data_IF_952014624397
#
_entry.id   IF_952014624397
#
_cell.length_a   1.000
_cell.length_b   1.000
_cell.length_c   1.000
_cell.angle_alpha   90.00
_cell.angle_beta   90.00
_cell.angle_gamma   90.00
#
_symmetry.space_group_name_H-M   'P 1'
#
loop_
_entity.id
_entity.type
_entity.pdbx_description
1 polymer ?
#
# COMPACT_ATOMS: atom_id res chain seq x y z
N UNK A 1 -40.33 -25.92 -1.82
CA UNK A 1 -39.60 -25.48 -2.01
C UNK A 1 -38.42 -26.85 -1.35
N UNK A 2 -37.54 -26.80 -2.46
CA UNK A 2 -36.61 -28.20 -2.35
C UNK A 2 -35.35 -27.74 -1.29
N UNK A 3 -35.56 -28.59 -0.03
CA UNK A 3 -34.39 -28.60 1.04
C UNK A 3 -33.14 -27.90 -0.02
N UNK A 4 -32.53 -26.96 0.57
CA UNK A 4 -31.04 -25.73 0.27
C UNK A 4 -30.56 -25.96 1.89
N UNK A 5 -29.61 -26.89 1.67
CA UNK A 5 -28.59 -27.06 2.83
C UNK A 5 -27.55 -25.71 2.69
N UNK A 6 -27.49 -24.96 3.68
CA UNK A 6 -26.35 -24.10 4.02
C UNK A 6 -25.42 -25.03 5.05
N UNK A 7 -24.41 -24.81 4.64
CA UNK A 7 -22.92 -25.36 5.97
C UNK A 7 -22.15 -23.67 5.62
N UNK A 8 -21.61 -23.75 7.02
CA UNK A 8 -20.85 -22.83 7.41
C UNK A 8 -19.61 -23.67 7.71
N UNK A 9 -18.47 -23.12 7.23
CA UNK A 9 -17.22 -24.07 7.38
C UNK A 9 -16.53 -23.20 8.56
N UNK A 10 -15.54 -23.97 9.66
CA UNK A 10 -14.71 -22.76 10.35
C UNK A 10 -13.40 -22.23 10.08
N UNK A 11 -13.03 -22.64 8.38
CA UNK A 11 -11.99 -22.25 7.94
C UNK A 11 -12.56 -21.69 6.56
N UNK A 12 -12.03 -20.56 6.12
CA UNK A 12 -12.81 -20.29 4.94
C UNK A 12 -11.26 -19.97 3.99
N UNK A 13 -10.50 -21.07 3.88
CA UNK A 13 -10.37 -21.40 2.73
C UNK A 13 -10.19 -21.44 1.38
N UNK A 14 -11.60 -21.44 0.84
CA UNK A 14 -12.25 -21.36 0.03
C UNK A 14 -13.61 -21.48 -0.10
N UNK A 15 -14.17 -21.18 -0.99
CA UNK A 15 -15.53 -22.41 -0.92
C UNK A 15 -15.72 -23.17 -2.70
N UNK A 16 -16.30 -24.23 -2.22
CA UNK A 16 -16.83 -24.67 -3.92
C UNK A 16 -18.35 -24.78 -4.10
N UNK A 17 -18.46 -25.04 -5.17
CA UNK A 17 -20.24 -25.12 -5.78
C UNK A 17 -20.40 -26.32 -6.57
N UNK A 18 -20.93 -27.52 -6.01
CA UNK A 18 -21.10 -28.24 -6.75
C UNK A 18 -22.55 -28.41 -7.43
N UNK A 19 -23.00 -28.64 -8.48
CA UNK A 19 -24.10 -29.20 -8.77
C UNK A 19 -24.22 -30.43 -9.54
N UNK A 20 -26.02 -30.71 -9.06
CA UNK A 20 -26.34 -32.00 -9.45
C UNK A 20 -25.92 -32.63 -10.96
N UNK A 21 -25.92 -31.73 -11.74
CA UNK A 21 -25.24 -32.34 -13.08
C UNK A 21 -23.94 -33.22 -12.95
N UNK A 22 -23.35 -33.49 -12.13
CA UNK A 22 -21.99 -34.10 -11.56
C UNK A 22 -21.98 -34.88 -11.37
N UNK A 23 -23.12 -35.57 -10.68
CA UNK A 23 -23.68 -36.94 -10.00
C UNK A 23 -24.38 -37.36 -10.66
N UNK A 24 -24.55 -37.88 -12.07
CA UNK A 24 -25.58 -38.07 -13.05
C UNK A 24 -26.06 -39.57 -12.63
N UNK A 25 -25.50 -40.32 -11.56
CA UNK A 25 -26.02 -41.81 -11.80
C UNK A 25 -27.63 -42.16 -11.16
N UNK A 26 -28.55 -41.05 -11.13
CA UNK A 26 -29.94 -41.43 -10.37
C UNK A 26 -30.60 -40.05 -10.71
N UNK A 27 -30.32 -39.29 -11.83
CA UNK A 27 -31.17 -38.01 -12.09
C UNK A 27 -31.95 -38.03 -13.71
N UNK A 28 -33.21 -37.90 -14.05
CA UNK A 28 -33.31 -37.53 -15.72
C UNK A 28 -32.31 -36.53 -16.28
N UNK A 29 -31.98 -37.64 -17.47
CA UNK A 29 -31.34 -36.20 -18.08
C UNK A 29 -32.09 -35.11 -18.35
N UNK A 30 -33.75 -35.41 -18.61
CA UNK A 30 -34.31 -34.00 -18.92
C UNK A 30 -34.73 -33.22 -17.98
N UNK A 31 -34.51 -33.15 -16.32
CA UNK A 31 -34.60 -32.50 -15.31
C UNK A 31 -34.77 -31.27 -15.80
N UNK A 32 -36.16 -30.31 -15.38
CA UNK A 32 -35.63 -28.99 -15.98
C UNK A 32 -34.72 -28.25 -14.55
N UNK A 33 -34.68 -28.92 -13.60
CA UNK A 33 -33.84 -28.40 -12.44
C UNK A 33 -32.25 -28.63 -12.81
N UNK A 34 -31.39 -29.44 -13.49
CA UNK A 34 -30.38 -29.09 -13.96
C UNK A 34 -29.86 -28.07 -14.61
N UNK A 35 -29.05 -27.48 -14.54
CA UNK A 35 -28.18 -26.10 -14.92
C UNK A 35 -27.84 -26.66 -16.06
N UNK A 36 -27.53 -27.37 -16.93
CA UNK A 36 -27.52 -27.83 -18.73
C UNK A 36 -28.77 -27.37 -18.99
N UNK A 37 -29.82 -27.70 -18.42
CA UNK A 37 -31.46 -27.73 -19.33
C UNK A 37 -31.79 -26.76 -19.03
N UNK A 38 -31.43 -25.45 -18.45
CA UNK A 38 -31.79 -23.96 -18.19
C UNK A 38 -31.77 -22.90 -19.11
N UNK A 39 -32.10 -22.09 -19.35
CA UNK A 39 -32.31 -20.72 -20.50
C UNK A 39 -30.69 -20.30 -20.29
N UNK A 40 -29.88 -20.24 -21.45
CA UNK A 40 -28.59 -19.49 -21.50
C UNK A 40 -28.59 -18.44 -20.19
N UNK A 41 -29.25 -17.46 -19.98
CA UNK A 41 -29.28 -16.25 -19.40
C UNK A 41 -29.05 -17.28 -17.94
N UNK A 42 -29.59 -17.27 -17.87
CA UNK A 42 -30.01 -18.39 -16.54
C UNK A 42 -28.32 -18.79 -15.99
N UNK A 43 -27.75 -19.49 -16.93
CA UNK A 43 -26.11 -20.22 -17.05
C UNK A 43 -25.30 -18.62 -16.79
N UNK A 44 -25.38 -18.36 -17.82
CA UNK A 44 -24.62 -17.66 -17.94
C UNK A 44 -24.56 -16.40 -16.42
N UNK A 45 -25.34 -15.98 -15.48
CA UNK A 45 -25.98 -15.44 -14.25
C UNK A 45 -25.08 -16.66 -13.36
N UNK A 46 -25.41 -17.53 -13.12
CA UNK A 46 -25.14 -18.69 -12.02
C UNK A 46 -23.34 -18.82 -12.36
N UNK A 47 -23.03 -19.30 -13.55
CA UNK A 47 -21.73 -19.33 -13.98
C UNK A 47 -21.24 -17.70 -13.41
N UNK A 48 -21.30 -16.38 -13.63
CA UNK A 48 -20.36 -15.36 -13.52
C UNK A 48 -20.71 -14.76 -11.99
N UNK A 49 -21.75 -15.51 -11.34
CA UNK A 49 -22.23 -14.97 -9.68
C UNK A 49 -20.88 -14.41 -9.08
N UNK A 50 -20.08 -15.77 -9.27
CA UNK A 50 -18.91 -15.94 -8.71
C UNK A 50 -17.43 -14.55 -8.72
N UNK A 51 -17.47 -14.17 -10.19
CA UNK A 51 -16.42 -13.09 -10.50
C UNK A 51 -17.01 -12.17 -10.06
N UNK A 52 -18.38 -11.65 -10.46
CA UNK A 52 -18.97 -10.20 -9.88
C UNK A 52 -19.15 -10.09 -8.26
N UNK A 53 -19.15 -11.51 -7.30
CA UNK A 53 -19.04 -11.46 -6.03
C UNK A 53 -17.65 -10.62 -5.59
N UNK A 54 -16.66 -11.21 -6.40
CA UNK A 54 -15.12 -11.16 -6.39
C UNK A 54 -14.87 -9.53 -6.41
N UNK A 55 -15.60 -8.96 -7.42
CA UNK A 55 -15.63 -7.41 -7.84
C UNK A 55 -15.84 -6.59 -6.90
N UNK A 56 -17.42 -6.82 -6.38
CA UNK A 56 -18.03 -6.27 -5.34
C UNK A 56 -17.08 -6.27 -4.39
N UNK A 57 -16.51 -7.36 -3.48
CA UNK A 57 -15.67 -7.73 -2.31
C UNK A 57 -14.73 -6.59 -2.93
N UNK A 58 -13.90 -6.39 -3.76
CA UNK A 58 -12.99 -5.89 -4.05
C UNK A 58 -12.50 -4.35 -3.69
N UNK A 59 -13.98 -4.04 -4.61
CA UNK A 59 -14.42 -2.44 -4.75
C UNK A 59 -14.92 -2.02 -2.99
N UNK A 60 -15.68 -3.00 -2.51
CA UNK A 60 -15.78 -2.84 -1.36
C UNK A 60 -14.68 -2.31 -0.69
N UNK A 61 -13.80 -3.27 -0.52
CA UNK A 61 -12.48 -3.26 0.18
C UNK A 61 -11.76 -1.52 0.39
N UNK A 62 -11.71 -1.50 -1.46
CA UNK A 62 -11.14 0.10 -1.63
C UNK A 62 -11.83 1.40 -1.28
N UNK A 63 -13.38 0.98 -1.24
CA UNK A 63 -13.92 2.04 -0.59
C UNK A 63 -13.65 2.59 0.76
N UNK A 64 -13.55 1.21 1.42
CA UNK A 64 -13.37 1.07 2.82
C UNK A 64 -11.85 2.27 2.97
N UNK A 65 -11.00 1.34 2.65
CA UNK A 65 -9.71 1.62 2.65
C UNK A 65 -9.11 2.98 1.95
N UNK A 66 -10.45 3.62 1.18
CA UNK A 66 -9.97 5.12 1.16
C UNK A 66 -10.56 6.33 1.96
N UNK A 67 -11.55 5.78 2.49
CA UNK A 67 -12.80 6.20 3.43
C UNK A 67 -11.64 6.25 4.84
N UNK A 68 -10.93 5.14 5.22
CA UNK A 68 -10.29 5.20 6.51
C UNK A 68 -8.99 5.48 6.66
N UNK A 69 -7.80 5.32 4.97
CA UNK A 69 -6.91 5.48 5.17
C UNK A 69 -6.67 6.91 4.27
N UNK A 70 -7.43 7.76 3.62
CA UNK A 70 -7.60 8.58 2.81
C UNK A 70 -6.75 8.56 1.32
N UNK A 71 -6.97 9.18 0.26
CA UNK A 71 -6.23 9.40 -0.64
C UNK A 71 -4.86 9.52 -0.36
N UNK A 72 -3.62 9.28 -0.89
CA UNK A 72 -2.69 10.65 -1.31
C UNK A 72 -2.99 12.01 -1.90
N UNK A 73 -2.66 12.72 -1.20
CA UNK A 73 -3.52 14.61 -1.85
C UNK A 73 -1.29 14.63 -2.37
N UNK A 74 -1.54 15.65 -3.18
CA UNK A 74 -0.35 16.11 -3.48
C UNK A 74 1.07 16.19 -3.10
N UNK A 75 2.11 15.57 -3.74
CA UNK A 75 3.51 15.75 -3.15
C UNK A 75 3.78 16.97 -2.29
N UNK A 76 4.24 17.24 -1.43
CA UNK A 76 4.77 18.14 -0.90
C UNK A 76 6.07 18.73 -0.64
N UNK A 77 6.79 19.68 -1.08
CA UNK A 77 8.43 19.46 -0.88
C UNK A 77 8.95 18.74 0.11
N UNK A 78 9.83 18.38 0.37
CA UNK A 78 10.53 17.62 0.99
C UNK A 78 10.82 16.47 1.20
N UNK A 79 11.25 15.60 2.20
CA UNK A 79 11.41 13.81 2.19
C UNK A 79 11.09 13.76 3.73
N UNK A 80 10.21 12.45 3.72
CA UNK A 80 9.41 12.24 5.20
C UNK A 80 10.64 11.33 5.85
N UNK A 81 11.29 10.92 6.95
CA UNK A 81 11.82 10.03 7.88
C UNK A 81 11.26 9.06 7.86
N UNK A 82 10.81 7.90 7.60
CA UNK A 82 9.65 6.91 8.14
C UNK A 82 10.40 6.36 9.62
N UNK A 83 11.66 5.67 9.18
CA UNK A 83 12.50 5.00 10.78
C UNK A 83 14.60 5.49 10.71
N UNK A 84 14.95 5.36 11.38
CA UNK A 84 16.41 5.20 11.39
C UNK A 84 16.90 3.96 11.83
N UNK A 85 17.71 3.25 11.71
CA UNK A 85 18.23 2.26 12.41
C UNK A 85 19.63 3.30 13.45
N UNK A 86 19.10 2.11 14.64
CA UNK A 86 20.44 2.63 15.51
C UNK A 86 22.10 2.34 15.37
N UNK A 87 22.56 3.12 15.80
CA UNK A 87 24.43 3.31 15.48
C UNK A 87 24.48 3.94 13.87
N UNK A 88 23.70 4.12 13.34
CA UNK A 88 23.98 4.33 11.88
C UNK A 88 23.80 5.96 12.13
N UNK A 89 24.52 6.31 11.00
CA UNK A 89 24.89 8.08 10.24
C UNK A 89 23.33 8.76 10.82
N UNK A 90 22.55 8.35 9.74
CA UNK A 90 20.99 9.17 10.50
C UNK A 90 20.80 9.30 11.90
N UNK A 91 21.17 8.07 12.92
CA UNK A 91 20.13 8.44 14.52
C UNK A 91 21.44 9.26 14.82
N UNK A 92 22.93 8.60 14.60
CA UNK A 92 23.92 9.31 15.27
C UNK A 92 23.47 11.10 15.03
N UNK A 93 23.46 11.52 13.85
CA UNK A 93 22.96 13.21 13.61
C UNK A 93 21.72 13.56 14.29
N UNK A 94 21.00 12.67 15.02
CA UNK A 94 19.80 12.98 15.58
C UNK A 94 18.75 13.04 14.51
N UNK A 95 18.70 12.57 13.49
CA UNK A 95 17.39 12.36 12.72
C UNK A 95 16.69 11.53 13.19
N UNK A 96 15.27 11.69 13.56
CA UNK A 96 14.45 10.98 14.05
C UNK A 96 13.02 10.85 13.08
N UNK A 97 12.12 9.70 13.52
CA UNK A 97 11.31 9.34 12.55
C UNK A 97 10.33 10.54 12.79
N UNK A 98 9.61 10.42 11.50
CA UNK A 98 8.76 11.67 11.35
C UNK A 98 9.37 12.94 10.94
N UNK A 99 10.30 13.34 10.65
CA UNK A 99 11.22 14.83 10.31
C UNK A 99 11.23 14.65 8.97
N UNK A 100 11.06 15.86 8.64
CA UNK A 100 10.97 16.44 7.16
C UNK A 100 12.24 16.87 6.66
N UNK A 101 13.10 16.31 5.71
CA UNK A 101 14.39 16.58 5.06
C UNK A 101 13.45 17.61 3.95
N UNK A 102 13.65 18.66 3.52
CA UNK A 102 13.40 19.80 2.98
C UNK A 102 14.76 20.61 2.12
N UNK A 103 16.18 20.54 2.46
CA UNK A 103 17.26 21.15 2.28
C UNK A 103 18.27 20.05 2.30
N UNK A 104 19.37 20.17 1.15
CA UNK A 104 20.39 19.22 1.58
C UNK A 104 21.90 19.94 0.86
N UNK A 105 22.63 20.67 1.45
CA UNK A 105 23.72 21.48 1.31
C UNK A 105 22.95 22.99 1.15
N UNK A 106 23.33 23.47 -0.05
CA UNK A 106 22.16 24.47 -0.27
C UNK A 106 21.04 23.91 -1.07
N UNK A 107 20.72 22.93 -1.19
CA UNK A 107 19.74 22.87 -2.15
C UNK A 107 18.51 22.12 -1.73
N UNK A 108 17.79 22.76 -2.30
CA UNK A 108 15.97 22.94 -1.87
C UNK A 108 15.87 21.13 -2.71
N UNK A 109 14.99 20.76 -1.51
CA UNK A 109 14.54 19.10 -1.99
C UNK A 109 13.45 20.05 -3.05
N UNK A 110 13.11 19.16 -3.77
CA UNK A 110 11.73 18.90 -4.63
C UNK A 110 10.62 18.13 -4.14
N UNK A 111 9.79 17.65 -5.08
CA UNK A 111 8.65 17.19 -4.68
C UNK A 111 8.36 15.40 -5.33
N UNK A 112 7.84 15.17 -4.27
CA UNK A 112 8.16 13.31 -5.25
C UNK A 112 8.91 12.16 -4.78
N UNK A 113 8.96 11.74 -5.84
CA UNK A 113 10.25 10.85 -6.24
C UNK A 113 11.63 11.00 -6.62
N UNK A 114 11.65 12.01 -7.26
CA UNK A 114 12.71 13.02 -7.41
C UNK A 114 13.11 13.24 -6.63
N UNK A 115 13.05 14.00 -5.41
CA UNK A 115 13.02 14.54 -4.34
C UNK A 115 14.19 13.00 -3.81
N UNK A 116 13.75 12.36 -3.53
CA UNK A 116 14.25 10.82 -2.52
C UNK A 116 15.29 10.65 -3.54
N UNK A 117 15.07 10.70 -5.08
CA UNK A 117 16.77 9.95 -5.65
C UNK A 117 17.53 11.03 -5.47
N UNK A 118 17.34 12.65 -5.37
CA UNK A 118 17.93 13.63 -5.38
C UNK A 118 19.05 13.74 -3.96
N UNK A 119 18.45 13.52 -2.89
CA UNK A 119 18.81 13.00 -1.40
C UNK A 119 19.53 12.26 -1.43
N UNK A 120 19.48 10.85 -1.98
CA UNK A 120 19.91 9.34 -2.25
C UNK A 120 21.15 9.63 -2.65
N UNK A 121 21.21 10.25 -3.74
CA UNK A 121 21.99 10.59 -4.69
C UNK A 121 23.26 11.53 -4.10
N UNK A 122 23.43 12.38 -3.79
CA UNK A 122 24.06 13.01 -2.97
C UNK A 122 24.54 12.59 -1.48
N UNK A 123 23.66 12.10 -1.05
CA UNK A 123 23.95 11.17 0.24
C UNK A 123 25.78 10.10 -0.16
N UNK A 124 24.90 9.08 -1.18
CA UNK A 124 26.11 8.31 -1.55
C UNK A 124 27.31 8.84 -2.10
N UNK A 125 27.11 9.94 -3.00
CA UNK A 125 28.19 10.98 -3.20
C UNK A 125 29.37 11.02 -2.47
N UNK A 126 28.67 11.47 -1.04
CA UNK A 126 29.97 12.55 0.23
C UNK A 126 29.43 11.10 1.07
N UNK A 127 30.33 9.96 0.87
CA UNK A 127 30.79 8.81 1.44
C UNK A 127 32.13 9.32 2.44
N UNK A 128 31.71 9.15 3.87
CA UNK A 128 32.77 9.56 4.46
C UNK A 128 32.69 11.29 4.89
N UNK A 129 32.12 11.88 4.00
CA UNK A 129 32.22 13.74 4.63
C UNK A 129 30.56 13.84 4.92
N UNK A 130 31.25 15.06 5.59
CA UNK A 130 29.99 15.62 6.32
C UNK A 130 28.92 16.33 5.40
N UNK A 131 27.95 16.26 5.37
CA UNK A 131 26.57 17.19 4.85
C UNK A 131 25.80 17.59 6.06
N UNK A 132 25.35 18.74 5.22
CA UNK A 132 24.26 19.34 6.13
C UNK A 132 23.22 19.22 5.25
N UNK A 133 22.34 19.38 6.54
CA UNK A 133 20.38 18.87 5.66
C UNK A 133 19.83 19.90 6.74
N UNK A 134 19.02 20.56 6.35
CA UNK A 134 17.82 20.98 6.65
C UNK A 134 16.21 20.83 7.17
N UNK A 135 16.10 20.25 8.28
CA UNK A 135 14.91 18.86 8.65
C UNK A 135 13.72 20.85 9.33
N UNK A 136 12.10 19.85 9.49
CA UNK A 136 11.40 20.37 9.74
C UNK A 136 10.83 19.27 10.98
N UNK A 137 11.19 19.69 12.08
CA UNK A 137 10.63 18.75 13.25
C UNK A 137 9.51 19.57 14.30
N UNK A 138 8.05 18.83 14.45
CA UNK A 138 6.81 19.77 15.06
C UNK A 138 6.95 20.93 14.76
N UNK A 139 7.24 21.52 12.94
CA UNK A 139 7.02 22.71 12.99
C UNK A 139 8.00 23.94 13.43
N UNK A 140 9.24 23.29 14.01
CA UNK A 140 10.83 23.82 14.07
C UNK A 140 11.83 23.35 12.89
N UNK A 141 12.17 24.36 12.26
CA UNK A 141 13.30 24.02 11.90
C UNK A 141 14.85 24.01 12.29
N UNK A 142 15.35 22.85 12.16
CA UNK A 142 16.74 22.66 12.41
C UNK A 142 17.72 22.06 11.41
N UNK A 143 19.10 22.46 11.56
CA UNK A 143 19.80 21.88 11.10
C UNK A 143 20.77 20.61 11.57
N UNK A 144 20.78 19.68 10.86
CA UNK A 144 21.79 18.14 11.15
C UNK A 144 22.62 18.41 10.33
N UNK A 145 24.09 17.82 10.91
CA UNK A 145 25.01 17.13 9.94
C UNK A 145 25.12 15.71 9.98
N UNK A 146 25.20 15.27 9.32
CA UNK A 146 25.10 13.79 8.25
C UNK A 146 26.65 13.12 8.21
N UNK A 147 27.37 12.33 8.50
CA UNK A 147 28.27 11.78 7.79
C UNK A 147 27.97 10.40 7.41
N UNK A 148 27.45 10.25 6.26
CA UNK A 148 27.27 9.09 5.51
C UNK A 148 28.41 8.07 5.65
N UNK A 149 28.44 7.00 6.12
CA UNK A 149 29.05 5.95 6.17
C UNK A 149 29.60 5.29 4.41
N UNK A 150 30.76 5.00 4.43
CA UNK A 150 31.03 4.39 2.84
C UNK A 150 30.75 2.37 3.30
N UNK A 151 29.71 2.33 2.85
CA UNK A 151 29.54 0.74 2.56
C UNK A 151 29.53 0.59 0.76
N UNK A 152 30.50 -0.54 0.71
CA UNK A 152 30.82 -0.99 -1.07
C UNK A 152 31.09 0.15 -1.83
N UNK A 153 31.47 1.26 -1.70
CA UNK A 153 32.18 2.58 -2.48
C UNK A 153 30.67 3.31 -2.38
N UNK A 154 29.76 3.46 -1.31
CA UNK A 154 28.47 3.95 -1.55
C UNK A 154 28.75 4.92 -0.27
N UNK A 155 28.36 6.12 0.16
CA UNK A 155 27.84 6.87 1.27
C UNK A 155 26.24 6.25 1.62
N UNK A 156 26.03 5.79 2.87
CA UNK A 156 25.00 5.49 3.74
C UNK A 156 24.65 6.09 5.25
N UNK A 157 23.24 6.06 5.34
CA UNK A 157 23.06 7.09 6.37
C UNK A 157 22.13 6.01 7.52
N UNK A 158 21.51 4.94 7.05
CA UNK A 158 20.95 4.01 7.86
C UNK A 158 19.22 4.49 8.17
N UNK A 159 18.74 5.27 6.96
CA UNK A 159 17.18 5.40 6.93
C UNK A 159 16.61 5.06 6.05
N UNK A 160 15.42 5.64 6.45
CA UNK A 160 14.35 4.69 5.71
C UNK A 160 13.33 6.11 5.63
N UNK A 161 13.26 6.37 4.19
CA UNK A 161 12.68 8.15 3.36
C UNK A 161 11.59 7.61 2.69
N UNK A 162 10.78 8.25 2.19
CA UNK A 162 9.74 8.68 1.18
C UNK A 162 9.47 10.03 0.96
N UNK A 163 9.12 10.03 -0.09
CA UNK A 163 8.04 11.40 -0.47
C UNK A 163 7.36 11.99 0.38
N UNK A 164 7.51 12.94 0.82
CA UNK A 164 6.74 13.85 1.61
C UNK A 164 5.16 14.22 1.01
N UNK A 165 4.31 13.25 1.37
CA UNK A 165 2.99 13.08 0.57
C UNK A 165 2.00 13.53 1.97
N UNK A 166 1.23 14.26 1.81
CA UNK A 166 0.20 15.03 2.71
C UNK A 166 -1.01 13.94 2.40
N UNK A 167 -1.31 13.61 3.80
CA UNK A 167 -2.52 12.79 3.34
C UNK A 167 -3.71 13.33 4.12
N UNK A 168 -4.08 14.09 3.10
CA UNK A 168 -5.89 14.41 3.65
C UNK A 168 -6.88 13.91 4.74
N UNK A 169 -7.26 13.38 5.21
CA UNK A 169 -8.41 13.14 5.76
C UNK A 169 -9.30 13.72 5.32
N UNK A 170 -10.28 14.04 4.07
CA UNK A 170 -11.14 15.38 4.05
C UNK A 170 -12.47 14.97 5.07
N UNK A 171 -12.32 15.47 6.22
CA UNK A 171 -13.34 15.10 7.57
C UNK A 171 -14.83 16.02 6.48
N UNK A 172 -15.68 15.08 6.04
CA UNK A 172 -17.07 16.13 5.44
C UNK A 172 -17.60 16.58 6.85
N UNK A 173 -17.42 18.05 6.52
CA UNK A 173 -17.93 18.85 7.41
C UNK A 173 -19.34 18.49 7.40
N UNK A 174 -20.50 17.96 7.81
CA UNK A 174 -21.89 18.24 7.65
C UNK A 174 -22.47 19.69 8.28
#
# INVERSE_FOLDING_TARGET
FRDITYSFRAFPLGGFVSFPDEELNNIDPKDPNLLKNRPIIQRVIVISAGVFANLILAYSILIINVTTVGIPFDPEPGILVLATQPDKAASLAGLEPGDKILEIETSTLGVGDQAVSTLVKEIQNSSDEPISIKIERNGSFKDLTLVPKNIDGKGTIGAQLQPNIRKETKKTKN
#
